data_IF_195446187873
#
_entry.id   IF_195446187873
#
_cell.length_a   1.000
_cell.length_b   1.000
_cell.length_c   1.000
_cell.angle_alpha   90.00
_cell.angle_beta   90.00
_cell.angle_gamma   90.00
#
_symmetry.space_group_name_H-M   'P 1'
#
loop_
_entity.id
_entity.type
_entity.pdbx_description
1 polymer ?
#
# COMPACT_ATOMS: atom_id res chain seq x y z
N UNK A 1 -5.34 -44.01 -20.15
CA UNK A 1 -4.21 -43.39 -19.07
C UNK A 1 -4.11 -42.03 -19.34
N UNK A 2 -4.19 -41.19 -20.50
CA UNK A 2 -4.46 -39.87 -20.40
C UNK A 2 -5.33 -39.02 -19.74
N UNK A 3 -6.26 -39.44 -19.58
CA UNK A 3 -7.50 -38.94 -18.44
C UNK A 3 -7.23 -38.97 -17.29
N UNK A 4 -5.93 -39.45 -16.37
CA UNK A 4 -5.37 -39.08 -15.18
C UNK A 4 -4.62 -38.23 -15.22
N UNK A 5 -3.74 -38.15 -16.51
CA UNK A 5 -2.69 -37.28 -16.52
C UNK A 5 -2.68 -35.77 -16.60
N UNK A 6 -4.51 -35.82 -17.23
CA UNK A 6 -5.03 -34.37 -17.05
C UNK A 6 -6.16 -34.15 -15.67
N UNK A 7 -6.65 -35.35 -14.98
CA UNK A 7 -6.90 -34.25 -13.72
C UNK A 7 -5.83 -34.37 -12.86
N UNK A 8 -5.00 -34.63 -13.33
CA UNK A 8 -3.47 -34.09 -12.39
C UNK A 8 -2.98 -33.02 -12.49
N UNK A 9 -3.47 -32.46 -13.69
CA UNK A 9 -2.80 -31.30 -14.10
C UNK A 9 -4.02 -30.35 -13.43
N UNK A 10 -4.90 -30.91 -13.72
CA UNK A 10 -5.67 -30.09 -13.33
C UNK A 10 -5.86 -30.11 -11.84
N UNK A 11 -5.42 -30.73 -10.73
CA UNK A 11 -5.66 -30.76 -9.09
C UNK A 11 -3.98 -29.71 -9.41
N UNK A 12 -3.11 -29.67 -10.00
CA UNK A 12 -2.01 -29.23 -9.67
C UNK A 12 -1.83 -27.62 -10.02
N UNK A 13 -2.89 -27.37 -11.09
CA UNK A 13 -2.97 -25.64 -11.75
C UNK A 13 -3.97 -25.42 -10.52
N UNK A 14 -5.10 -26.05 -10.21
CA UNK A 14 -6.10 -25.72 -8.99
C UNK A 14 -5.41 -25.12 -7.66
N UNK A 15 -4.70 -25.77 -6.96
CA UNK A 15 -3.81 -26.29 -6.03
C UNK A 15 -2.82 -24.62 -5.79
N UNK A 16 -1.74 -24.75 -7.19
CA UNK A 16 -1.46 -23.43 -7.08
C UNK A 16 -1.69 -22.27 -7.26
N UNK A 17 -2.62 -22.10 -8.18
CA UNK A 17 -3.78 -21.15 -7.77
C UNK A 17 -4.38 -20.84 -6.36
N UNK A 18 -4.96 -21.56 -5.49
CA UNK A 18 -5.77 -21.25 -4.57
C UNK A 18 -4.24 -21.40 -3.78
N UNK A 19 -3.11 -21.87 -3.39
CA UNK A 19 -2.16 -21.30 -2.49
C UNK A 19 -1.79 -20.14 -3.11
N UNK A 20 -1.55 -19.41 -3.87
CA UNK A 20 -1.31 -17.97 -4.43
C UNK A 20 -2.20 -16.85 -3.69
N UNK A 21 -3.61 -17.90 -4.05
CA UNK A 21 -4.73 -16.75 -3.40
C UNK A 21 -4.05 -16.61 -1.91
N UNK A 22 -4.18 -17.76 -1.44
CA UNK A 22 -3.85 -17.55 0.17
C UNK A 22 -2.99 -17.25 0.19
N UNK A 23 -1.92 -17.19 -0.07
CA UNK A 23 -0.42 -15.88 0.34
C UNK A 23 -0.70 -14.69 0.38
N UNK A 24 -1.72 -14.51 -1.12
CA UNK A 24 -1.54 -12.92 -1.20
C UNK A 24 -2.55 -12.06 -0.21
N UNK A 25 -3.59 -13.29 0.43
CA UNK A 25 -4.10 -12.66 0.96
C UNK A 25 -3.65 -12.60 3.34
N UNK A 26 -2.36 -12.88 2.70
CA UNK A 26 -1.99 -13.50 4.30
C UNK A 26 -1.21 -12.12 3.99
N UNK A 27 -0.79 -11.72 2.98
CA UNK A 27 0.45 -10.77 2.67
C UNK A 27 0.15 -9.42 2.87
N UNK A 28 -1.99 -8.83 2.48
CA UNK A 28 -2.42 -8.15 2.16
C UNK A 28 -3.83 -8.40 2.33
N UNK A 29 -4.25 -8.29 3.64
CA UNK A 29 -5.95 -8.65 3.88
C UNK A 29 -6.98 -7.74 3.49
N UNK A 30 -6.63 -6.58 3.26
CA UNK A 30 -7.34 -5.29 3.19
C UNK A 30 -7.28 -5.07 1.67
N UNK A 31 -7.51 -5.94 0.50
CA UNK A 31 -7.03 -5.87 -0.87
C UNK A 31 -8.50 -5.05 -1.46
N UNK A 32 -9.59 -5.59 -0.57
CA UNK A 32 -11.11 -4.82 -0.76
C UNK A 32 -11.65 -3.84 0.71
N UNK A 33 -11.21 -2.46 1.02
CA UNK A 33 -11.59 -2.13 1.78
C UNK A 33 -13.01 -1.09 2.28
N UNK A 34 -14.16 -1.43 3.07
CA UNK A 34 -14.78 -1.05 2.80
C UNK A 34 -14.69 0.34 3.71
N UNK A 35 -15.67 1.22 3.19
CA UNK A 35 -15.57 2.74 3.92
C UNK A 35 -16.82 2.85 4.47
N UNK A 36 -16.81 3.23 5.53
CA UNK A 36 -18.04 3.44 6.37
C UNK A 36 -18.48 4.67 7.13
N UNK A 37 -19.50 5.25 6.52
CA UNK A 37 -19.81 6.59 7.15
C UNK A 37 -20.75 7.10 8.02
N UNK A 38 -20.06 7.18 9.05
CA UNK A 38 -20.29 7.82 10.81
C UNK A 38 -21.69 8.92 10.33
N UNK A 39 -22.75 8.63 11.45
CA UNK A 39 -23.80 9.81 11.54
C UNK A 39 -23.29 11.15 11.06
N UNK A 40 -21.85 11.17 11.76
CA UNK A 40 -21.61 12.38 11.98
C UNK A 40 -20.51 13.37 10.13
N UNK A 41 -20.84 11.87 9.40
CA UNK A 41 -20.28 12.38 7.93
C UNK A 41 -18.69 12.01 8.04
N UNK A 42 -18.26 11.25 9.33
CA UNK A 42 -16.91 11.18 9.02
C UNK A 42 -16.89 9.74 8.33
N UNK A 43 -15.80 9.94 7.37
CA UNK A 43 -15.28 8.82 6.82
C UNK A 43 -14.43 7.80 7.62
N UNK A 44 -14.77 6.35 7.57
CA UNK A 44 -13.77 5.32 8.57
C UNK A 44 -13.40 4.31 7.35
N UNK A 45 -12.08 3.99 7.38
CA UNK A 45 -11.95 2.94 6.74
C UNK A 45 -10.79 1.70 7.99
N UNK A 46 -11.25 0.70 8.08
CA UNK A 46 -10.68 -0.31 8.71
C UNK A 46 -9.54 -1.25 8.30
N UNK A 47 -8.29 -1.12 8.58
CA UNK A 47 -7.26 -2.02 7.64
C UNK A 47 -7.16 -2.89 8.82
N UNK A 48 -6.95 -4.24 8.75
CA UNK A 48 -6.63 -5.55 9.25
C UNK A 48 -4.64 -6.06 9.46
N UNK A 49 -4.21 -6.29 10.33
CA UNK A 49 -2.91 -6.36 10.38
C UNK A 49 -2.65 -7.85 9.81
N UNK A 50 -1.55 -7.67 8.80
CA UNK A 50 -1.13 -8.88 8.58
C UNK A 50 -0.47 -9.91 9.17
N UNK A 51 -0.17 -10.71 8.72
CA UNK A 51 0.48 -12.53 9.40
C UNK A 51 2.18 -11.38 9.89
N UNK A 52 2.58 -10.72 8.96
CA UNK A 52 4.21 -9.85 9.36
C UNK A 52 4.04 -8.61 10.13
N UNK A 53 2.92 -8.10 11.18
CA UNK A 53 2.82 -7.13 11.86
C UNK A 53 2.22 -5.71 11.03
N UNK A 54 1.92 -6.03 9.96
CA UNK A 54 2.06 -4.74 8.93
C UNK A 54 0.49 -4.32 8.00
N UNK A 55 0.40 -3.07 8.63
CA UNK A 55 -0.88 -2.42 7.48
C UNK A 55 -0.84 -2.92 6.32
N UNK A 56 -1.11 -3.13 5.45
CA UNK A 56 -1.01 -3.50 3.81
C UNK A 56 -2.39 -2.75 3.47
N UNK A 57 -2.74 -2.65 2.14
CA UNK A 57 -4.01 -2.41 1.29
C UNK A 57 -3.99 -2.39 0.40
N UNK A 58 -5.07 -2.06 -0.15
CA UNK A 58 -5.45 -1.64 -2.47
C UNK A 58 -5.59 0.00 -1.74
N UNK A 59 -4.50 0.57 -3.08
CA UNK A 59 -5.12 1.95 -2.40
C UNK A 59 -4.88 2.54 -4.20
N UNK A 60 -5.09 3.98 -4.43
CA UNK A 60 -5.02 4.52 -5.57
C UNK A 60 -4.04 5.95 -5.49
N UNK A 61 -2.98 5.94 -6.47
CA UNK A 61 -2.30 7.35 -6.89
C UNK A 61 -2.64 7.35 -8.30
N UNK A 62 -2.93 9.06 -8.00
CA UNK A 62 -3.27 9.19 -9.46
C UNK A 62 -4.53 8.60 -9.97
N UNK A 63 -5.51 7.91 -9.84
CA UNK A 63 -6.36 6.57 -10.17
C UNK A 63 -6.04 5.45 -10.87
N UNK A 64 -4.39 5.13 -10.50
CA UNK A 64 -3.83 3.73 -11.03
C UNK A 64 -3.88 3.00 -9.51
N UNK A 65 -4.59 1.73 -9.08
CA UNK A 65 -4.19 0.84 -8.11
C UNK A 65 -2.88 0.42 -7.94
N UNK A 66 -2.80 0.90 -6.05
CA UNK A 66 -1.20 0.37 -6.32
C UNK A 66 -1.60 -0.52 -4.54
N UNK A 67 -0.12 -1.00 -4.04
CA UNK A 67 -0.17 -1.47 -3.24
C UNK A 67 0.63 -0.83 -1.80
N UNK A 68 -0.30 -0.29 -0.76
CA UNK A 68 0.10 0.94 -0.39
C UNK A 68 0.40 -0.10 1.53
N UNK A 69 1.50 0.47 2.03
CA UNK A 69 1.83 -0.27 3.54
C UNK A 69 2.18 0.97 4.81
N UNK A 70 1.09 0.97 5.53
CA UNK A 70 1.04 1.66 6.50
C UNK A 70 2.35 2.06 7.16
N UNK A 71 3.03 2.91 7.69
CA UNK A 71 4.40 3.05 8.14
C UNK A 71 4.39 4.48 8.88
N UNK A 72 4.39 4.74 10.06
CA UNK A 72 4.69 5.79 10.77
C UNK A 72 5.80 6.34 11.20
N UNK A 73 7.16 5.82 11.03
CA UNK A 73 8.33 5.92 10.57
C UNK A 73 8.96 6.59 9.16
N UNK A 74 8.03 6.09 8.44
CA UNK A 74 8.20 7.40 7.44
C UNK A 74 7.90 8.83 7.56
N UNK A 75 8.72 9.56 7.12
CA UNK A 75 8.08 11.17 7.20
C UNK A 75 7.42 11.34 5.64
N UNK A 76 7.85 11.00 4.65
CA UNK A 76 6.73 11.15 3.75
C UNK A 76 6.41 9.94 2.77
N UNK A 77 5.82 9.67 2.13
CA UNK A 77 5.06 8.90 1.46
C UNK A 77 6.63 8.25 0.30
N UNK A 78 6.73 7.12 1.08
CA UNK A 78 8.37 6.29 -0.20
C UNK A 78 7.34 5.49 -1.09
N UNK A 79 7.81 6.16 -2.60
CA UNK A 79 7.32 5.68 -3.78
C UNK A 79 8.63 5.03 -4.27
N UNK A 80 8.54 3.22 -4.82
CA UNK A 80 9.96 2.91 -5.68
C UNK A 80 9.88 3.25 -6.75
N UNK A 81 11.25 3.66 -7.74
CA UNK A 81 11.49 4.17 -8.36
C UNK A 81 10.73 4.00 -9.84
N UNK A 82 10.93 2.18 -9.84
CA UNK A 82 10.01 1.35 -11.16
C UNK A 82 8.46 1.69 -10.88
N UNK A 83 7.96 1.72 -9.82
CA UNK A 83 6.65 1.89 -9.99
C UNK A 83 6.10 3.88 -9.83
N UNK A 84 6.92 4.93 -9.15
CA UNK A 84 6.98 6.09 -9.80
C UNK A 84 7.46 6.49 -10.77
N UNK A 85 8.05 5.83 -11.97
CA UNK A 85 7.56 5.93 -13.82
C UNK A 85 6.75 5.36 -14.02
N UNK A 86 6.00 4.30 -13.69
CA UNK A 86 4.20 3.67 -14.13
C UNK A 86 3.59 4.99 -13.73
N UNK A 87 4.07 5.38 -12.96
CA UNK A 87 2.85 6.55 -12.54
C UNK A 87 3.13 8.19 -12.96
N UNK A 88 3.83 7.78 -14.00
CA UNK A 88 4.63 9.13 -14.38
C UNK A 88 4.81 10.66 -13.94
N UNK A 89 4.90 9.83 -12.43
CA UNK A 89 5.76 10.81 -11.22
C UNK A 89 7.23 11.66 -11.50
N UNK A 90 7.12 12.83 -11.85
CA UNK A 90 8.33 13.83 -11.95
C UNK A 90 9.10 13.75 -10.53
N UNK A 91 10.30 13.32 -10.89
CA UNK A 91 11.61 13.44 -10.11
C UNK A 91 12.10 14.71 -10.21
N UNK A 92 11.95 15.39 -8.72
CA UNK A 92 12.21 16.61 -8.32
C UNK A 92 13.77 16.55 -7.76
N UNK A 93 14.20 17.59 -6.81
CA UNK A 93 15.64 17.80 -5.87
C UNK A 93 15.69 16.77 -5.26
N UNK A 94 16.99 15.89 -5.22
CA UNK A 94 17.50 15.22 -4.58
C UNK A 94 17.26 15.60 -3.13
N UNK A 95 17.16 14.33 -1.57
CA UNK A 95 16.80 14.98 -0.63
C UNK A 95 17.48 13.56 0.23
N UNK A 96 18.11 13.36 1.27
CA UNK A 96 18.64 12.61 2.22
C UNK A 96 17.84 12.43 2.93
N UNK A 97 17.28 10.74 3.31
CA UNK A 97 15.95 10.33 4.23
C UNK A 97 16.52 9.56 5.10
N UNK A 98 16.87 9.64 6.38
CA UNK A 98 17.80 8.36 7.61
C UNK A 98 16.14 7.12 7.44
N UNK A 99 17.12 6.04 7.06
CA UNK A 99 16.12 4.69 7.52
C UNK A 99 16.73 3.59 8.17
N UNK A 100 16.53 2.62 8.53
CA UNK A 100 16.77 1.81 9.24
C UNK A 100 17.90 0.97 9.14
N UNK A 101 18.24 1.04 7.72
CA UNK A 101 19.41 0.46 7.09
C UNK A 101 20.45 1.57 6.86
N UNK A 102 20.04 2.70 7.31
CA UNK A 102 20.96 4.03 7.22
C UNK A 102 20.78 5.57 6.13
N UNK A 103 21.27 6.45 6.24
CA UNK A 103 20.79 7.15 5.02
C UNK A 103 20.69 6.48 3.69
N UNK A 104 19.95 7.40 3.42
CA UNK A 104 19.33 7.07 1.24
C UNK A 104 19.22 8.13 0.48
N UNK A 105 19.64 8.18 -0.39
CA UNK A 105 19.63 9.20 -1.27
C UNK A 105 18.14 9.35 -2.25
N UNK A 106 16.79 9.82 -1.96
CA UNK A 106 15.41 10.12 -2.45
C UNK A 106 15.11 11.27 -3.13
N UNK A 107 14.12 11.25 -4.33
CA UNK A 107 14.02 12.04 -4.97
C UNK A 107 12.58 12.77 -4.67
N UNK A 108 12.07 14.06 -4.19
CA UNK A 108 11.10 14.82 -3.74
C UNK A 108 10.21 14.37 -5.14
N UNK A 109 8.65 14.37 -4.50
CA UNK A 109 7.71 14.09 -5.62
C UNK A 109 6.48 14.91 -5.06
N UNK A 110 5.33 15.32 -5.81
CA UNK A 110 4.17 15.28 -5.27
C UNK A 110 3.41 14.14 -6.10
N UNK A 111 2.16 14.01 -4.93
CA UNK A 111 0.95 13.15 -5.73
C UNK A 111 -0.04 13.72 -5.90
N UNK A 112 -0.76 14.01 -6.81
CA UNK A 112 -1.97 14.95 -7.17
C UNK A 112 -3.25 14.50 -6.05
N UNK A 113 -3.51 13.07 -6.24
CA UNK A 113 -4.50 12.44 -5.67
C UNK A 113 -4.05 11.07 -5.21
N UNK A 114 -4.62 10.96 -3.66
CA UNK A 114 -3.89 9.96 -3.14
C UNK A 114 -5.20 9.62 -2.02
N UNK A 115 -5.74 7.76 -2.48
CA UNK A 115 -6.95 7.41 -1.47
C UNK A 115 -6.71 6.06 -1.13
N UNK A 116 -7.32 5.65 0.14
CA UNK A 116 -7.42 4.65 0.89
C UNK A 116 -8.82 4.45 1.20
N UNK A 117 -9.87 2.98 0.33
CA UNK A 117 -10.97 3.63 0.48
C UNK A 117 -11.94 4.74 0.07
N UNK A 118 -12.73 5.44 0.89
CA UNK A 118 -13.25 6.88 0.07
C UNK A 118 -12.67 8.29 0.37
N UNK A 119 -11.27 7.93 1.64
CA UNK A 119 -10.31 8.68 2.40
C UNK A 119 -9.81 9.18 0.93
N UNK A 120 -9.89 10.37 0.43
CA UNK A 120 -9.02 11.00 -0.63
C UNK A 120 -8.49 12.32 0.27
N UNK A 121 -6.84 12.56 -0.58
CA UNK A 121 -6.45 13.69 -0.34
C UNK A 121 -5.12 14.23 -1.44
N UNK A 122 -5.46 15.13 -1.70
CA UNK A 122 -4.92 15.88 -3.05
C UNK A 122 -3.20 16.41 -2.24
N UNK A 123 -2.75 16.34 -3.31
CA UNK A 123 -1.28 17.08 -3.25
C UNK A 123 -0.31 16.68 -1.91
N UNK A 124 -0.21 15.47 -2.06
CA UNK A 124 0.62 14.72 -1.54
C UNK A 124 1.84 14.79 -1.39
N UNK A 125 2.89 15.02 -0.23
CA UNK A 125 4.42 15.02 -0.29
C UNK A 125 4.54 13.72 -0.57
N UNK A 126 5.32 13.39 -1.88
CA UNK A 126 6.58 12.24 -1.55
C UNK A 126 7.59 12.10 -1.74
N UNK A 127 8.22 10.78 -1.59
CA UNK A 127 9.59 10.72 -2.48
C UNK A 127 9.78 9.42 -3.50
N UNK A 128 10.76 9.60 -4.07
CA UNK A 128 10.82 8.78 -5.19
C UNK A 128 12.17 7.50 -4.43
N UNK A 129 12.15 6.65 -4.25
CA UNK A 129 12.84 5.60 -3.19
C UNK A 129 13.96 4.67 -4.61
N UNK A 130 14.99 5.12 -5.18
CA UNK A 130 15.47 4.01 -6.27
C UNK A 130 16.54 3.17 -5.13
N UNK A 131 16.27 3.31 -3.92
CA UNK A 131 17.30 2.13 -3.37
C UNK A 131 16.13 0.73 -2.85
N UNK A 132 14.89 0.82 -3.33
CA UNK A 132 13.88 0.04 -2.91
C UNK A 132 13.43 -1.03 -4.57
N UNK A 133 13.88 -2.03 -4.59
CA UNK A 133 13.32 -3.17 -5.68
C UNK A 133 11.78 -3.67 -5.41
N UNK A 134 11.34 -3.10 -4.61
CA UNK A 134 9.73 -4.23 -4.02
C UNK A 134 8.95 -2.77 -5.35
N UNK A 135 7.57 -3.09 -5.08
CA UNK A 135 6.20 -2.59 -5.75
C UNK A 135 5.59 -1.30 -4.95
N UNK A 136 5.66 -2.13 -3.17
CA UNK A 136 4.96 -1.40 -2.44
C UNK A 136 5.42 -0.02 -2.21
N UNK A 137 4.27 0.87 -2.00
CA UNK A 137 4.43 2.36 -1.65
C UNK A 137 4.31 2.10 0.23
N UNK A 138 4.82 3.22 0.52
CA UNK A 138 5.15 3.03 1.96
C UNK A 138 4.57 4.36 2.51
N UNK A 139 3.08 4.37 2.94
CA UNK A 139 2.08 5.26 3.55
C UNK A 139 2.87 6.01 4.84
N UNK A 140 3.90 7.17 4.79
CA UNK A 140 4.13 8.25 5.52
C UNK A 140 3.20 9.15 5.99
N UNK A 141 4.24 9.81 7.14
CA UNK A 141 3.36 10.96 7.78
C UNK A 141 2.84 12.08 7.08
N UNK A 142 3.84 12.61 5.99
CA UNK A 142 2.96 13.33 4.81
C UNK A 142 1.51 13.12 4.41
N UNK A 143 0.76 12.16 4.66
CA UNK A 143 -0.30 11.46 4.28
C UNK A 143 -1.09 11.34 5.76
N UNK A 144 -0.49 10.90 6.86
CA UNK A 144 -1.23 10.31 8.29
C UNK A 144 -1.42 11.37 8.80
N UNK A 145 -0.68 12.21 9.09
CA UNK A 145 -0.57 13.76 9.64
C UNK A 145 -2.21 14.30 9.16
N UNK A 146 -2.91 14.08 7.56
CA UNK A 146 -3.89 14.73 7.19
C UNK A 146 -4.84 14.18 7.64
N UNK A 147 -5.08 13.16 8.58
CA UNK A 147 -6.55 12.16 9.10
C UNK A 147 -6.00 12.11 10.35
N UNK A 148 -7.17 11.47 10.67
CA UNK A 148 -6.96 10.54 11.95
C UNK A 148 -6.54 9.30 11.86
N UNK A 149 -5.79 8.54 12.43
CA UNK A 149 -5.44 7.14 12.83
C UNK A 149 -5.22 6.62 14.32
N UNK A 150 -5.95 5.67 14.07
CA UNK A 150 -6.11 4.97 16.09
C UNK A 150 -5.86 3.62 15.14
N UNK A 151 -4.90 2.61 16.11
CA UNK A 151 -4.96 1.19 16.37
C UNK A 151 -5.42 0.62 17.50
N UNK A 152 -6.21 -0.19 17.22
CA UNK A 152 -6.82 -0.78 18.29
C UNK A 152 -6.53 -2.46 18.00
N UNK A 153 -6.08 -2.81 18.81
CA UNK A 153 -5.41 -4.81 18.59
C UNK A 153 -4.92 -4.76 17.10
N UNK A 154 -5.48 -5.38 16.53
CA UNK A 154 -5.16 -6.19 15.08
C UNK A 154 -5.43 -4.95 14.04
N UNK A 155 -6.38 -4.13 14.64
CA UNK A 155 -7.10 -2.96 13.13
C UNK A 155 -6.40 -1.76 13.41
N UNK A 156 -6.51 -1.07 12.23
CA UNK A 156 -5.77 0.28 12.33
C UNK A 156 -7.14 1.33 11.37
N UNK A 157 -7.52 1.92 12.35
CA UNK A 157 -8.89 2.68 11.77
C UNK A 157 -8.34 3.94 11.33
N UNK A 158 -8.89 4.37 9.98
CA UNK A 158 -8.63 5.87 9.66
C UNK A 158 -9.40 6.61 9.22
N UNK A 159 -9.86 7.58 9.73
CA UNK A 159 -10.96 8.50 9.65
C UNK A 159 -10.73 9.99 9.17
N UNK A 160 -11.72 10.59 8.15
CA UNK A 160 -11.30 12.13 7.42
C UNK A 160 -13.05 12.25 7.45
#
# INVERSE_FOLDING_TARGET
>A
KWFYLFAWLGVLVFGTWAFEKMLSQQKNPNQQVQTILTREGVKKVVLERNRYGHYVVNGWINDQLVELMVDTGASDVSIPETLAKSLQLKSGAPSTYMTANGPITAYRTRIDKMQIGDIVLNDVRASINPAVDDITVLVGMSFLKQIEFTQKGNQLILAK
#
